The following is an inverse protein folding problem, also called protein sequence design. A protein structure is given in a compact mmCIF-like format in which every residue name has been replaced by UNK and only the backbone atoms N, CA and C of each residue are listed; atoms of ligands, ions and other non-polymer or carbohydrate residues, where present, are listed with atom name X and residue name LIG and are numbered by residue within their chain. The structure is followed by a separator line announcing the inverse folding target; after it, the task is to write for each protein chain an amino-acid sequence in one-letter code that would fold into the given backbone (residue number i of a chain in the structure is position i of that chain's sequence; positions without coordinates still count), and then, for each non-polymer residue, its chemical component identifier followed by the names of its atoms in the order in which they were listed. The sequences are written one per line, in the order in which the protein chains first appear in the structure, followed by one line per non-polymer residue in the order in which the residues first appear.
data_IF_726314204907
#
_entry.id   IF_726314204907
#
_cell.length_a   1.000
_cell.length_b   1.000
_cell.length_c   1.000
_cell.angle_alpha   90.00
_cell.angle_beta   90.00
_cell.angle_gamma   90.00
#
_symmetry.space_group_name_H-M   'P 1'
#
loop_
_entity.id
_entity.type
_entity.pdbx_description
1 polymer ?
#
# COMPACT_ATOMS: atom_id res chain seq x y z
N UNK A 1 -6.94 -7.72 16.63
CA UNK A 1 -7.03 -8.96 16.23
C UNK A 1 -5.48 -9.07 15.31
N UNK A 2 -4.26 -9.50 15.57
CA UNK A 2 -3.23 -9.77 15.02
C UNK A 2 -3.32 -10.54 13.79
N UNK A 3 -3.54 -10.28 12.61
CA UNK A 3 -2.97 -10.89 11.25
C UNK A 3 -1.48 -10.92 10.79
N UNK A 4 -0.79 -11.94 10.68
CA UNK A 4 0.21 -12.28 9.76
C UNK A 4 0.28 -12.24 8.64
N UNK A 5 0.54 -11.73 7.60
CA UNK A 5 0.09 -11.45 6.52
C UNK A 5 1.08 -12.74 5.68
N UNK A 6 2.25 -12.57 6.13
CA UNK A 6 3.76 -13.31 5.87
C UNK A 6 3.14 -15.07 6.28
N UNK A 7 2.17 -15.69 7.13
CA UNK A 7 2.39 -16.44 7.19
C UNK A 7 1.32 -17.24 5.77
N UNK A 8 0.39 -16.37 5.31
CA UNK A 8 -0.25 -16.99 4.49
C UNK A 8 0.74 -16.75 3.33
N UNK A 9 0.89 -18.12 2.49
CA UNK A 9 1.64 -18.36 1.08
C UNK A 9 1.27 -17.23 -0.23
N UNK A 10 0.31 -17.33 -0.54
CA UNK A 10 -0.05 -15.95 -1.44
C UNK A 10 0.18 -14.68 -1.29
N UNK A 11 0.22 -14.62 -0.09
CA UNK A 11 0.85 -12.81 0.17
C UNK A 11 1.98 -12.92 0.36
N UNK A 12 2.72 -14.38 0.92
CA UNK A 12 4.31 -13.91 0.91
C UNK A 12 4.99 -14.27 0.03
N UNK A 13 4.71 -15.21 -1.22
CA UNK A 13 4.82 -14.96 -2.31
C UNK A 13 4.89 -14.23 -3.57
N UNK A 14 4.09 -13.19 -2.95
CA UNK A 14 3.45 -11.98 -3.79
C UNK A 14 2.74 -11.90 -5.18
N UNK A 15 2.61 -13.55 -5.23
CA UNK A 15 1.33 -14.07 -6.16
C UNK A 15 0.94 -12.53 -6.38
N UNK A 16 0.41 -12.78 -8.13
CA UNK A 16 -0.61 -11.73 -8.84
C UNK A 16 -2.10 -11.43 -7.65
N UNK A 17 -2.78 -12.80 -7.33
CA UNK A 17 -3.78 -12.92 -6.47
C UNK A 17 -3.90 -12.38 -4.88
N UNK A 18 -2.30 -12.05 -4.45
CA UNK A 18 -2.01 -11.58 -2.98
C UNK A 18 -3.04 -10.48 -2.46
N UNK A 19 -3.39 -9.47 -3.52
CA UNK A 19 -4.20 -8.38 -3.16
C UNK A 19 -5.95 -8.84 -3.06
N UNK A 20 -6.04 -9.67 -3.34
CA UNK A 20 -7.35 -10.92 -2.70
C UNK A 20 -7.22 -11.11 -1.76
N UNK A 21 -6.36 -12.19 -1.94
CA UNK A 21 -5.87 -13.49 -0.85
C UNK A 21 -5.63 -12.53 0.54
N UNK A 22 -5.32 -11.33 0.58
CA UNK A 22 -4.33 -10.43 1.69
C UNK A 22 -6.14 -9.40 2.33
N UNK A 23 -6.54 -9.27 1.37
CA UNK A 23 -8.04 -8.71 1.35
C UNK A 23 -9.19 -9.14 2.27
N UNK A 24 -9.18 -10.50 2.06
CA UNK A 24 -9.97 -11.39 2.26
C UNK A 24 -9.85 -12.31 3.87
N UNK A 25 -8.50 -12.42 3.96
CA UNK A 25 -7.69 -12.79 5.25
C UNK A 25 -8.56 -11.39 5.91
N UNK A 26 -8.01 -10.34 6.11
CA UNK A 26 -8.55 -9.25 6.85
C UNK A 26 -9.75 -8.76 6.74
N UNK A 27 -10.88 -9.64 5.99
CA UNK A 27 -12.09 -9.25 5.81
C UNK A 27 -12.80 -10.12 6.65
N UNK A 28 -12.39 -11.07 6.64
CA UNK A 28 -12.81 -12.59 7.52
C UNK A 28 -12.35 -12.54 8.77
N UNK A 29 -11.49 -11.54 9.51
CA UNK A 29 -10.82 -11.57 10.65
C UNK A 29 -11.40 -10.33 11.09
N UNK A 30 -12.21 -9.47 10.61
CA UNK A 30 -13.19 -8.27 11.07
C UNK A 30 -14.67 -8.67 11.10
N UNK A 31 -15.19 -9.40 10.38
CA UNK A 31 -16.11 -10.12 10.06
C UNK A 31 -16.23 -11.27 11.50
N UNK A 32 -15.31 -11.98 11.93
CA UNK A 32 -15.33 -12.46 12.98
C UNK A 32 -15.34 -11.89 14.67
N UNK A 33 -15.05 -11.19 14.22
CA UNK A 33 -15.05 -9.84 15.55
C UNK A 33 -16.27 -8.50 15.44
N UNK A 34 -16.43 -8.39 14.47
CA UNK A 34 -18.21 -7.75 14.51
C UNK A 34 -19.03 -8.99 15.06
N UNK A 35 -18.99 -10.08 14.68
CA UNK A 35 -19.96 -11.30 14.96
C UNK A 35 -19.72 -11.42 16.44
N UNK A 36 -18.82 -11.34 16.89
CA UNK A 36 -18.52 -11.34 18.44
C UNK A 36 -18.66 -10.47 19.42
N UNK A 37 -18.73 -9.24 18.65
CA UNK A 37 -19.06 -7.88 19.08
C UNK A 37 -20.81 -7.27 19.06
N UNK A 38 -21.61 -8.41 18.34
CA UNK A 38 -23.40 -8.86 17.61
C UNK A 38 -23.17 -7.51 16.80
N UNK A 39 -22.35 -6.80 16.14
CA UNK A 39 -22.19 -6.27 14.70
C UNK A 39 -22.80 -6.65 13.99
N UNK A 40 -24.13 -6.28 13.39
CA UNK A 40 -25.18 -7.04 12.33
C UNK A 40 -24.65 -6.51 10.84
N UNK A 41 -23.60 -5.38 11.04
CA UNK A 41 -22.94 -5.02 9.42
C UNK A 41 -21.76 -4.70 9.48
N UNK A 42 -20.74 -5.22 8.88
CA UNK A 42 -19.63 -4.80 8.09
C UNK A 42 -19.23 -4.00 6.94
N UNK A 43 -18.50 -2.68 7.56
CA UNK A 43 -18.72 -1.37 6.17
C UNK A 43 -17.21 -1.55 5.79
N UNK A 44 -17.02 -0.83 4.77
CA UNK A 44 -15.36 -0.31 3.98
C UNK A 44 -15.51 0.65 3.46
N UNK A 45 -14.08 1.26 3.24
CA UNK A 45 -14.52 2.86 2.74
C UNK A 45 -13.94 2.71 1.21
N UNK A 46 -15.06 1.49 0.13
CA UNK A 46 -14.54 1.95 -0.79
C UNK A 46 -15.40 2.93 -1.39
N UNK A 47 -15.30 3.71 -2.28
CA UNK A 47 -15.86 5.12 -2.62
C UNK A 47 -16.49 4.52 -4.47
N UNK A 48 -17.11 5.56 -4.93
CA UNK A 48 -17.50 5.64 -6.63
C UNK A 48 -16.59 5.38 -7.59
N UNK A 49 -15.39 6.58 -7.19
CA UNK A 49 -14.04 6.47 -8.20
C UNK A 49 -13.66 4.79 -8.32
N UNK A 50 -13.90 4.22 -7.29
CA UNK A 50 -12.81 2.72 -7.21
C UNK A 50 -13.51 1.86 -8.44
N UNK A 51 -12.36 1.67 -9.24
CA UNK A 51 -12.66 1.01 -10.41
C UNK A 51 -12.75 -0.87 -9.70
N UNK A 52 -13.85 -0.74 -9.65
CA UNK A 52 -14.20 -2.72 -8.98
C UNK A 52 -13.19 -3.45 -10.44
N UNK A 53 -13.13 -3.14 -11.68
CA UNK A 53 -12.82 -4.34 -12.45
C UNK A 53 -11.47 -4.58 -12.87
N UNK A 54 -10.79 -3.52 -11.82
CA UNK A 54 -9.41 -3.31 -11.72
C UNK A 54 -8.60 -4.23 -10.38
N UNK A 55 -9.54 -4.02 -9.28
CA UNK A 55 -8.70 -4.48 -7.94
C UNK A 55 -9.68 -5.52 -7.15
N UNK A 56 -8.44 -6.27 -7.63
CA UNK A 56 -9.15 -8.26 -6.85
C UNK A 56 -9.81 -8.48 -5.16
N UNK A 57 -8.88 -7.04 -4.26
CA UNK A 57 -9.54 -7.30 -2.99
C UNK A 57 -10.91 -6.42 -3.04
N UNK A 58 -11.52 -5.68 -4.32
CA UNK A 58 -12.80 -5.83 -4.53
C UNK A 58 -13.60 -6.73 -3.93
N UNK A 59 -13.33 -7.85 -4.89
CA UNK A 59 -13.90 -8.88 -5.30
C UNK A 59 -14.41 -9.71 -3.94
N UNK A 60 -13.30 -9.69 -2.99
CA UNK A 60 -13.24 -10.39 -1.58
C UNK A 60 -14.20 -9.66 -0.60
N UNK A 61 -14.33 -8.26 -0.65
CA UNK A 61 -15.68 -7.75 -0.29
C UNK A 61 -16.52 -7.93 -0.61
N UNK A 62 -16.86 -8.38 -1.79
CA UNK A 62 -18.18 -8.42 -2.45
C UNK A 62 -18.90 -10.51 -2.07
N UNK A 63 -18.20 -10.52 -2.14
CA UNK A 63 -17.95 -12.84 -1.49
C UNK A 63 -18.33 -12.64 0.32
N UNK A 64 -17.61 -11.78 0.83
CA UNK A 64 -17.89 -11.46 2.31
C UNK A 64 -19.51 -10.73 2.74
N UNK A 65 -19.90 -10.21 1.65
CA UNK A 65 -21.23 -9.35 1.89
C UNK A 65 -20.83 -7.92 2.93
N UNK A 66 -19.09 -7.51 2.23
CA UNK A 66 -19.21 -6.42 3.21
C UNK A 66 -19.70 -5.30 2.06
N UNK A 67 -20.20 -4.13 3.10
CA UNK A 67 -20.90 -3.08 2.95
C UNK A 67 -20.03 -2.07 2.36
N UNK A 68 -20.03 -1.42 1.41
CA UNK A 68 -19.26 0.30 0.81
C UNK A 68 -20.39 1.31 0.64
N UNK A 69 -20.39 1.77 1.95
CA UNK A 69 -21.88 3.22 1.75
C UNK A 69 -21.80 4.05 0.47
N UNK A 70 -20.22 4.58 0.74
CA UNK A 70 -20.09 5.83 -0.41
C UNK A 70 -20.01 5.18 -1.92
N UNK A 71 -19.18 3.79 -1.95
CA UNK A 71 -19.76 3.62 -3.26
C UNK A 71 -21.44 3.64 -3.59
N UNK A 72 -22.15 2.57 -2.39
CA UNK A 72 -23.51 2.64 -3.19
C UNK A 72 -24.33 3.65 -3.07
N UNK A 73 -24.14 4.70 -2.50
CA UNK A 73 -24.23 6.17 -2.58
C UNK A 73 -24.10 7.09 -3.42
N UNK A 74 -23.25 6.60 -4.47
CA UNK A 74 -22.02 7.16 -6.13
C UNK A 74 -21.56 8.58 -5.25
N UNK A 75 -20.73 8.59 -4.03
CA UNK A 75 -20.03 9.42 -3.24
C UNK A 75 -18.29 9.07 -3.86
N UNK A 76 -17.72 10.10 -4.72
CA UNK A 76 -16.92 9.95 -4.71
C UNK A 76 -15.32 10.84 -4.10
N UNK A 77 -14.25 10.70 -4.27
CA UNK A 77 -13.52 11.42 -3.61
C UNK A 77 -13.74 12.93 -2.84
N UNK A 78 -14.26 13.55 -3.59
CA UNK A 78 -14.64 14.87 -3.45
C UNK A 78 -15.66 15.16 -2.27
N UNK A 79 -16.09 13.65 -2.64
CA UNK A 79 -17.74 14.18 -1.71
C UNK A 79 -16.96 14.12 -0.13
N UNK A 80 -16.46 12.51 -0.41
CA UNK A 80 -16.08 12.36 1.30
C UNK A 80 -15.02 12.95 1.66
N UNK A 81 -14.11 13.85 0.87
CA UNK A 81 -13.35 14.73 1.74
C UNK A 81 -14.17 16.17 1.76
N UNK A 82 -14.88 16.54 0.98
CA UNK A 82 -16.13 17.92 1.26
C UNK A 82 -16.82 17.41 2.79
N UNK A 83 -17.11 16.22 3.05
CA UNK A 83 -17.99 15.83 4.39
C UNK A 83 -17.24 16.00 5.00
N UNK A 84 -15.60 15.00 5.45
CA UNK A 84 -15.05 15.16 6.27
C UNK A 84 -14.25 16.17 7.04
N UNK A 85 -14.51 17.16 6.27
CA UNK A 85 -13.91 18.85 6.47
C UNK A 85 -15.49 19.53 6.97
N UNK A 86 -16.87 19.02 6.50
CA UNK A 86 -18.03 19.40 7.47
C UNK A 86 -17.92 18.86 8.73
N UNK A 87 -17.56 17.66 8.82
CA UNK A 87 -17.30 17.30 10.32
C UNK A 87 -16.25 17.18 11.28
N UNK A 88 -15.43 17.64 10.72
CA UNK A 88 -13.73 18.18 11.11
C UNK A 88 -12.99 17.60 11.56
N UNK A 89 -13.51 16.10 10.44
CA UNK A 89 -12.44 15.00 10.49
C UNK A 89 -11.25 15.23 9.23
N UNK A 90 -9.68 14.86 9.79
CA UNK A 90 -9.17 14.92 8.80
C UNK A 90 -8.76 13.77 8.28
N UNK A 91 -8.68 14.09 6.49
CA UNK A 91 -8.12 13.51 5.62
C UNK A 91 -7.05 13.10 5.56
N UNK A 92 -6.65 11.16 5.69
CA UNK A 92 -5.57 10.89 5.32
C UNK A 92 -4.66 10.53 4.30
N UNK A 93 -3.80 10.93 3.98
CA UNK A 93 -2.93 10.71 2.27
C UNK A 93 -3.43 9.01 2.27
N UNK A 94 -3.58 8.34 1.22
CA UNK A 94 -3.54 7.15 0.57
C UNK A 94 -2.70 6.57 0.88
N UNK A 95 -2.30 5.47 1.26
CA UNK A 95 -1.02 4.41 1.39
C UNK A 95 -1.31 3.17 1.04
N UNK A 96 -0.48 2.92 0.18
CA UNK A 96 0.02 1.63 -0.91
C UNK A 96 0.78 0.73 0.15
N UNK A 97 0.49 -0.88 0.52
CA UNK A 97 0.68 -1.79 0.97
C UNK A 97 2.25 -1.30 0.48
N UNK A 98 2.74 -1.39 1.60
CA UNK A 98 4.84 -2.02 0.87
C UNK A 98 4.60 -3.30 0.29
N UNK A 99 4.34 -4.30 0.07
CA UNK A 99 4.44 -5.56 -0.44
C UNK A 99 4.39 -4.83 -2.19
N UNK A 100 3.78 -3.36 -2.58
CA UNK A 100 4.13 -3.19 -3.65
C UNK A 100 5.63 -2.84 -4.33
N UNK A 101 5.93 -2.79 -3.06
CA UNK A 101 7.81 -2.06 -3.80
C UNK A 101 8.45 -3.23 -3.76
N UNK A 102 8.21 -4.67 -3.73
CA UNK A 102 8.83 -5.83 -4.36
C UNK A 102 8.20 -6.29 -5.35
N UNK A 103 8.56 -6.66 -6.32
CA UNK A 103 8.58 -7.62 -7.92
C UNK A 103 7.35 -8.58 -7.64
N UNK A 104 5.87 -8.38 -8.37
CA UNK A 104 5.72 -9.32 -8.05
C UNK A 104 6.03 -11.04 -8.65
N UNK A 105 5.80 -11.82 -7.71
CA UNK A 105 6.39 -13.19 -7.34
C UNK A 105 7.63 -13.19 -6.90
N UNK A 106 8.25 -12.28 -6.50
CA UNK A 106 9.43 -12.18 -5.47
C UNK A 106 9.08 -12.73 -4.12
N UNK A 107 9.45 -13.37 -3.00
CA UNK A 107 9.60 -13.36 -2.08
C UNK A 107 9.43 -12.15 -1.24
N UNK A 108 8.00 -11.86 -0.21
CA UNK A 108 8.00 -10.98 0.69
C UNK A 108 8.23 -11.14 1.93
N UNK A 109 9.77 -11.01 2.65
CA UNK A 109 10.50 -10.82 3.33
C UNK A 109 9.92 -9.49 4.79
N UNK A 110 9.88 -10.10 5.73
CA UNK A 110 9.92 -9.00 7.47
C UNK A 110 11.35 -7.99 6.93
N UNK A 111 11.95 -8.77 6.72
CA UNK A 111 13.39 -8.13 6.93
C UNK A 111 13.10 -6.73 5.35
N UNK A 112 12.91 -6.78 4.71
CA UNK A 112 12.79 -6.13 3.20
C UNK A 112 11.59 -4.91 3.52
N UNK A 113 10.55 -5.70 3.63
CA UNK A 113 9.40 -4.68 4.74
C UNK A 113 9.77 -3.71 5.18
N UNK A 114 10.83 -3.99 6.32
CA UNK A 114 11.16 -3.19 7.38
C UNK A 114 12.22 -2.16 6.76
N UNK A 115 13.16 -2.83 5.91
CA UNK A 115 13.97 -2.15 5.28
C UNK A 115 13.34 -0.65 4.28
N UNK A 116 12.32 -1.29 3.27
CA UNK A 116 11.81 -0.24 2.52
C UNK A 116 11.01 0.63 3.48
N UNK A 117 10.60 0.12 4.71
CA UNK A 117 9.57 1.19 5.48
C UNK A 117 10.69 2.34 6.33
N UNK A 118 11.77 2.14 6.65
CA UNK A 118 12.31 2.46 7.24
C UNK A 118 13.25 4.01 6.34
N UNK A 119 13.52 3.47 4.66
CA UNK A 119 13.70 3.96 3.85
C UNK A 119 12.79 5.28 4.15
N UNK A 120 11.90 4.90 3.35
CA UNK A 120 10.36 5.75 2.85
C UNK A 120 10.29 6.47 4.15
N UNK A 121 10.76 6.25 5.42
CA UNK A 121 10.34 7.07 6.50
C UNK A 121 11.39 8.16 6.53
N UNK A 122 12.56 7.70 6.57
CA UNK A 122 14.26 8.91 6.19
C UNK A 122 13.74 9.51 5.88
N UNK A 123 13.63 9.35 3.92
CA UNK A 123 13.46 9.93 2.89
C UNK A 123 12.49 11.41 2.91
N UNK A 124 11.35 11.11 3.59
CA UNK A 124 9.99 11.71 4.10
C UNK A 124 10.38 12.56 4.60
N UNK A 125 11.32 12.85 5.79
CA UNK A 125 11.72 13.81 6.43
C UNK A 125 12.74 14.65 5.90
N UNK A 126 13.02 14.46 4.68
CA UNK A 126 14.01 15.44 4.06
C UNK A 126 13.37 15.62 2.78
N UNK A 127 12.53 14.85 1.72
CA UNK A 127 11.84 15.41 0.74
C UNK A 127 10.24 15.14 0.99
N UNK A 128 9.66 16.54 0.50
CA UNK A 128 8.33 16.70 0.24
C UNK A 128 7.82 15.70 -0.65
N UNK A 129 6.81 14.97 -1.05
CA UNK A 129 5.89 14.58 -1.63
C UNK A 129 5.61 12.99 -1.44
N UNK A 130 5.31 12.08 -2.63
CA UNK A 130 5.32 10.94 -2.43
C UNK A 130 6.65 10.30 -2.86
N UNK A 131 6.83 9.33 -2.08
CA UNK A 131 8.46 9.00 -1.82
C UNK A 131 8.32 7.05 -2.03
N UNK A 132 8.71 6.28 -2.92
CA UNK A 132 9.03 5.06 -3.04
C UNK A 132 10.33 4.59 -3.04
N UNK A 133 10.55 3.53 -2.21
CA UNK A 133 11.95 2.66 -2.40
C UNK A 133 11.24 1.26 -2.83
N UNK A 134 11.52 1.08 -4.31
CA UNK A 134 11.39 -0.68 -4.56
C UNK A 134 12.71 -0.97 -4.25
N UNK A 135 12.61 -2.14 -3.54
CA UNK A 135 13.53 -3.23 -3.48
C UNK A 135 13.30 -4.90 -4.04
N UNK A 136 14.72 -4.73 -4.55
CA UNK A 136 14.70 -6.17 -5.39
C UNK A 136 15.91 -7.39 -4.86
N UNK A 137 15.38 -8.61 -5.27
CA UNK A 137 16.75 -9.32 -4.72
C UNK A 137 17.43 -9.21 -3.34
N UNK A 138 18.68 -9.36 -4.06
CA UNK A 138 19.67 -9.17 -2.42
C UNK A 138 19.54 -7.72 -1.43
N UNK A 139 18.58 -6.99 -1.21
CA UNK A 139 18.26 -6.16 -0.92
C UNK A 139 19.16 -4.77 -1.89
N UNK A 140 18.13 -4.56 -2.89
CA UNK A 140 19.07 -3.40 -3.99
C UNK A 140 17.82 -2.27 -4.25
N UNK A 141 18.35 -1.01 -3.61
CA UNK A 141 16.87 -0.18 -3.61
C UNK A 141 16.83 0.34 -4.88
N UNK A 142 15.98 0.72 -5.44
CA UNK A 142 15.91 2.25 -5.95
C UNK A 142 14.60 2.93 -5.69
N UNK A 143 14.97 4.04 -5.68
CA UNK A 143 14.18 5.44 -4.92
C UNK A 143 13.81 6.00 -6.01
N UNK A 144 12.21 6.07 -6.12
CA UNK A 144 10.82 7.00 -6.94
C UNK A 144 10.83 8.04 -6.21
N UNK A 145 11.10 8.92 -7.06
CA UNK A 145 10.26 10.44 -6.08
C UNK A 145 10.76 11.19 -7.33
N UNK A 146 9.96 12.84 -6.64
CA UNK A 146 9.98 13.98 -7.86
C UNK A 146 11.73 14.49 -8.32
N UNK A 147 12.06 14.27 -9.75
CA UNK A 147 13.23 14.44 -10.23
C UNK A 147 13.17 15.97 -9.64
N UNK A 148 12.73 17.19 -8.94
CA UNK A 148 13.25 18.14 -8.86
C UNK A 148 14.24 18.01 -7.24
N UNK A 149 13.87 16.87 -6.94
CA UNK A 149 15.23 16.32 -5.33
C UNK A 149 15.90 15.60 -5.79
N UNK A 150 16.16 15.34 -7.04
CA UNK A 150 17.69 14.39 -7.05
C UNK A 150 18.76 14.76 -7.00
N UNK A 151 19.38 15.62 -6.83
CA UNK A 151 20.58 16.27 -5.72
C UNK A 151 20.38 16.33 -4.41
N UNK A 152 19.16 16.11 -3.98
CA UNK A 152 19.09 16.21 -2.46
C UNK A 152 19.15 14.25 -2.43
N UNK A 153 18.31 13.93 -3.29
CA UNK A 153 18.43 12.04 -2.76
C UNK A 153 20.17 11.72 -3.11
N UNK A 154 20.93 12.54 -3.68
CA UNK A 154 21.98 11.75 -3.85
C UNK A 154 22.82 11.63 -2.63
N UNK A 155 22.87 12.94 -1.67
CA UNK A 155 22.81 13.02 -0.38
C UNK A 155 23.12 12.17 0.19
N UNK A 156 21.65 11.92 0.71
CA UNK A 156 21.09 10.63 1.40
C UNK A 156 21.52 9.13 0.82
N UNK A 157 21.94 8.98 -0.53
CA UNK A 157 22.18 7.64 -1.04
C UNK A 157 22.90 6.73 -0.15
N UNK A 158 24.18 7.43 0.91
CA UNK A 158 24.72 6.93 1.66
C UNK A 158 23.95 5.96 3.03
N UNK A 159 23.29 7.45 3.60
CA UNK A 159 22.86 7.09 4.66
C UNK A 159 21.39 6.07 4.40
N UNK A 160 20.76 6.20 3.19
CA UNK A 160 19.90 5.29 3.00
C UNK A 160 20.76 3.64 2.76
N UNK A 161 21.66 3.45 2.15
CA UNK A 161 22.27 2.57 2.13
C UNK A 161 22.58 1.66 3.62
N UNK A 162 22.95 2.55 4.33
CA UNK A 162 23.67 2.29 5.54
C UNK A 162 22.27 1.74 6.98
N UNK A 163 21.50 1.77 6.35
CA UNK A 163 20.03 0.96 7.48
C UNK A 163 20.15 -0.73 6.52
N UNK A 164 20.88 -1.23 5.21
CA UNK A 164 21.11 -2.71 4.98
C UNK A 164 20.87 -2.84 3.17
N UNK A 165 20.76 -1.81 2.62
CA UNK A 165 20.52 -2.41 1.49
C UNK A 165 21.88 -2.33 1.00
N UNK A 166 22.01 -3.49 0.16
CA UNK A 166 23.26 -4.01 -0.85
C UNK A 166 23.74 -2.88 -1.74
N UNK A 167 22.90 -2.12 -2.18
CA UNK A 167 23.10 -1.09 -3.06
C UNK A 167 22.05 -0.39 -3.36
N UNK A 168 21.84 1.50 -3.18
CA UNK A 168 20.59 1.86 -3.62
C UNK A 168 21.09 2.48 -4.79
N UNK A 169 19.95 2.99 -5.55
CA UNK A 169 20.39 4.19 -6.85
C UNK A 169 19.15 4.72 -6.70
N UNK A 170 18.78 6.10 -7.58
CA UNK A 170 17.54 6.87 -7.96
C UNK A 170 16.93 6.48 -9.01
N UNK A 171 15.60 6.17 -9.21
CA UNK A 171 15.03 5.65 -10.57
C UNK A 171 15.21 6.83 -11.46
N UNK A 172 15.60 6.94 -12.56
CA UNK A 172 15.57 7.94 -13.49
C UNK A 172 14.31 8.56 -13.88
N UNK A 173 13.15 7.63 -13.95
CA UNK A 173 11.95 7.78 -14.50
C UNK A 173 11.57 8.98 -13.07
N UNK A 174 12.24 8.27 -12.29
CA UNK A 174 10.99 9.08 -11.29
C UNK A 174 10.24 8.49 -10.68
N UNK A 175 9.23 9.23 -9.65
CA UNK A 175 7.91 8.73 -9.44
C UNK A 175 6.47 8.28 -10.74
N UNK A 176 6.11 7.33 -10.50
CA UNK A 176 5.04 6.74 -11.02
C UNK A 176 3.82 6.07 -10.33
N UNK A 177 2.54 6.74 -10.75
CA UNK A 177 1.26 6.10 -9.78
C UNK A 177 1.33 5.06 -10.27
N UNK A 178 0.61 3.92 -9.81
CA UNK A 178 0.40 2.54 -10.16
C UNK A 178 0.37 1.25 -9.81
N UNK A 179 1.13 2.14 -8.56
CA UNK A 179 1.56 0.26 -7.49
C UNK A 179 2.72 -0.21 -7.67
N UNK A 180 1.93 -1.88 -7.81
CA UNK A 180 2.98 -3.19 -8.85
C UNK A 180 2.77 -2.87 -10.00
N UNK A 181 1.35 -2.34 -10.71
CA UNK A 181 2.04 -1.96 -12.19
C UNK A 181 2.91 -1.13 -12.85
N UNK A 182 3.54 -0.34 -12.16
CA UNK A 182 4.56 0.32 -11.89
C UNK A 182 5.83 -0.42 -12.89
N UNK A 183 5.63 -1.82 -12.39
CA UNK A 183 6.91 -2.81 -12.62
C UNK A 183 6.73 -3.31 -14.27
N UNK A 184 5.48 -3.07 -14.59
CA UNK A 184 5.04 -3.42 -16.02
C UNK A 184 6.09 -2.47 -16.89
N UNK A 185 7.00 -3.16 -17.53
CA UNK A 185 7.61 -2.37 -18.30
C UNK A 185 7.02 -1.96 -19.80
#
# INVERSE_FOLDING_TARGET
MPLDMLEIPAVRENRPDRCYVCKRAMMEAVGREAERRGCRTVVDGTHADDRADSRPGMRALSELGIRSPFAECGMGKEDIEALADELGVSVRPPSACLATRIPPGDTVTRECLALVAAAEALLAQEIPGTIRVRCTGDRRASIEADPAHHRRLERLLATVKELGFSDVAIAPEGYRQGGADSWKQ
#
